data_IF_468087086122
#
_entry.id   IF_468087086122
#
_cell.length_a   1.000
_cell.length_b   1.000
_cell.length_c   1.000
_cell.angle_alpha   90.00
_cell.angle_beta   90.00
_cell.angle_gamma   90.00
#
_symmetry.space_group_name_H-M   'P 1'
#
loop_
_entity.id
_entity.type
_entity.pdbx_description
1 polymer ?
#
# COMPACT_ATOMS: atom_id res chain seq x y z
N UNK A 1 -27.17 0.20 37.58
CA UNK A 1 -27.50 -0.53 36.54
C UNK A 1 -28.15 -1.70 36.68
N UNK A 2 -29.19 -1.58 36.08
CA UNK A 2 -30.11 -2.77 35.90
C UNK A 2 -29.04 -4.35 36.38
N UNK A 3 -29.64 -5.45 36.94
CA UNK A 3 -28.69 -6.56 37.58
C UNK A 3 -29.23 -7.56 36.66
N UNK A 4 -28.11 -8.51 36.15
CA UNK A 4 -28.19 -9.30 35.47
C UNK A 4 -28.83 -9.26 33.41
N UNK A 5 -29.25 -10.86 33.18
CA UNK A 5 -30.17 -10.31 31.73
C UNK A 5 -31.64 -9.85 31.96
N UNK A 6 -32.30 -9.04 32.87
CA UNK A 6 -33.50 -8.80 33.14
C UNK A 6 -34.55 -9.00 31.90
N UNK A 7 -33.91 -8.64 30.66
CA UNK A 7 -34.90 -8.79 29.43
C UNK A 7 -35.10 -10.18 29.18
N UNK A 8 -34.27 -11.24 28.98
CA UNK A 8 -34.48 -11.88 28.79
C UNK A 8 -35.19 -13.30 30.06
N UNK A 9 -35.09 -13.07 31.21
CA UNK A 9 -35.91 -13.06 32.50
C UNK A 9 -37.39 -13.02 32.70
N UNK A 10 -37.50 -11.69 32.04
CA UNK A 10 -38.73 -11.14 31.37
C UNK A 10 -39.69 -11.67 30.61
N UNK A 11 -38.89 -11.91 29.52
CA UNK A 11 -39.43 -12.89 28.15
C UNK A 11 -39.52 -14.22 28.73
N UNK A 12 -39.03 -14.39 29.58
CA UNK A 12 -39.44 -16.00 29.98
C UNK A 12 -40.66 -16.08 31.00
N UNK A 13 -40.69 -15.25 31.98
CA UNK A 13 -41.66 -15.26 32.44
C UNK A 13 -42.74 -14.41 32.18
N UNK A 14 -42.97 -13.31 31.19
CA UNK A 14 -44.42 -12.94 30.64
C UNK A 14 -44.19 -12.87 29.79
N UNK A 15 -43.19 -13.50 28.99
CA UNK A 15 -43.73 -13.93 26.97
C UNK A 15 -43.13 -12.83 26.62
N UNK A 16 -43.51 -12.61 25.58
CA UNK A 16 -43.32 -11.46 24.36
C UNK A 16 -44.61 -11.03 23.92
N UNK A 17 -44.67 -9.34 23.57
CA UNK A 17 -46.16 -9.33 22.84
C UNK A 17 -46.75 -10.09 21.95
N UNK A 18 -48.02 -10.05 22.14
CA UNK A 18 -48.98 -11.40 21.62
C UNK A 18 -48.47 -11.13 19.99
N UNK A 19 -48.48 -9.61 19.65
CA UNK A 19 -49.08 -9.70 18.33
C UNK A 19 -47.12 -9.51 17.39
N UNK A 20 -45.82 -10.10 18.60
CA UNK A 20 -44.49 -10.19 17.94
C UNK A 20 -44.45 -10.92 16.92
N UNK A 21 -44.80 -12.41 17.02
CA UNK A 21 -44.24 -12.80 15.69
C UNK A 21 -45.18 -12.84 14.21
N UNK A 22 -46.62 -12.00 14.03
CA UNK A 22 -46.89 -11.87 13.45
C UNK A 22 -46.86 -10.45 12.76
N UNK A 23 -46.10 -9.62 13.23
CA UNK A 23 -45.27 -8.37 12.66
C UNK A 23 -44.03 -8.85 12.69
N UNK A 24 -42.81 -9.58 13.08
CA UNK A 24 -41.60 -9.85 12.31
C UNK A 24 -42.39 -10.58 11.10
N UNK A 25 -43.09 -11.98 11.04
CA UNK A 25 -43.28 -12.49 9.93
C UNK A 25 -44.01 -11.42 8.67
N UNK A 26 -44.57 -10.39 9.11
CA UNK A 26 -44.90 -9.06 8.37
C UNK A 26 -43.83 -8.43 7.86
N UNK A 27 -42.86 -8.44 8.64
CA UNK A 27 -41.93 -7.65 8.42
C UNK A 27 -40.75 -7.99 7.51
N UNK A 28 -40.29 -9.19 7.42
CA UNK A 28 -39.40 -10.25 6.95
C UNK A 28 -39.63 -10.49 5.28
N UNK A 29 -41.72 -11.05 4.92
CA UNK A 29 -42.49 -10.92 3.90
C UNK A 29 -42.14 -9.58 3.19
N UNK A 30 -42.12 -8.61 3.81
CA UNK A 30 -41.91 -6.90 2.96
C UNK A 30 -41.11 -6.57 2.59
N UNK A 31 -39.72 -7.67 3.27
CA UNK A 31 -38.44 -7.10 3.37
C UNK A 31 -38.03 -7.06 1.66
N UNK A 32 -38.25 -7.70 0.87
CA UNK A 32 -38.24 -7.84 -0.68
C UNK A 32 -38.47 -6.74 -1.46
N UNK A 33 -39.74 -6.30 -0.72
CA UNK A 33 -40.32 -5.17 -1.81
C UNK A 33 -39.54 -4.05 -1.36
N UNK A 34 -39.20 -3.74 -0.09
CA UNK A 34 -38.91 -2.39 0.66
C UNK A 34 -37.63 -2.66 -0.19
N UNK A 35 -36.63 -3.85 -0.01
CA UNK A 35 -35.84 -3.78 -0.67
C UNK A 35 -35.41 -2.93 -2.20
N UNK A 36 -36.19 -3.97 -2.93
CA UNK A 36 -36.53 -3.41 -4.70
C UNK A 36 -37.21 -1.68 -4.82
N UNK A 37 -37.79 -1.32 -3.67
CA UNK A 37 -38.30 0.03 -3.50
C UNK A 37 -36.95 0.89 -3.39
N UNK A 38 -36.45 0.16 -2.62
CA UNK A 38 -34.99 1.05 -2.18
C UNK A 38 -33.89 1.25 -3.37
N UNK A 39 -34.09 0.39 -4.28
CA UNK A 39 -33.16 -0.17 -5.13
C UNK A 39 -33.24 1.14 -5.97
N UNK A 40 -34.76 1.22 -6.54
CA UNK A 40 -34.95 2.03 -7.89
C UNK A 40 -35.24 3.55 -7.39
N UNK A 41 -35.61 3.85 -5.63
CA UNK A 41 -36.00 5.49 -4.99
C UNK A 41 -34.88 6.30 -4.78
N UNK A 42 -33.35 5.15 -3.90
CA UNK A 42 -32.21 5.82 -3.47
C UNK A 42 -32.57 6.88 -4.74
N UNK A 43 -31.34 8.08 -4.33
CA UNK A 43 -31.10 9.05 -5.13
C UNK A 43 -29.55 9.24 -4.88
N UNK A 44 -28.49 9.39 -5.53
CA UNK A 44 -27.01 10.44 -5.28
C UNK A 44 -26.24 9.24 -4.39
N UNK A 45 -25.61 9.95 -3.50
CA UNK A 45 -24.45 9.11 -2.36
C UNK A 45 -25.36 7.93 -1.93
N UNK A 46 -26.75 7.65 -1.40
CA UNK A 46 -27.39 6.83 -0.55
C UNK A 46 -27.67 5.56 -1.60
N UNK A 47 -27.90 5.70 -3.01
CA UNK A 47 -28.13 4.74 -3.81
C UNK A 47 -26.82 3.78 -4.02
N UNK A 48 -25.50 4.71 -4.51
CA UNK A 48 -24.38 4.09 -4.40
C UNK A 48 -24.17 2.85 -3.50
N UNK A 49 -24.00 3.69 -1.53
CA UNK A 49 -23.71 2.78 -0.91
C UNK A 49 -25.22 1.32 -0.81
N UNK A 50 -26.38 1.57 -1.03
CA UNK A 50 -26.87 0.52 -0.97
C UNK A 50 -26.40 -0.32 -2.26
N UNK A 51 -26.22 -0.02 -3.19
CA UNK A 51 -25.58 -0.94 -4.10
C UNK A 51 -24.63 -1.81 -4.30
N UNK A 52 -23.79 -0.76 -3.24
CA UNK A 52 -22.42 -1.44 -3.03
C UNK A 52 -22.53 -2.44 -1.60
N UNK A 53 -23.39 -2.22 -0.93
CA UNK A 53 -24.15 -3.53 -0.08
C UNK A 53 -24.43 -4.55 -0.62
N UNK A 54 -25.41 -4.31 -1.21
CA UNK A 54 -26.19 -5.39 -1.78
C UNK A 54 -25.01 -6.51 -3.16
N UNK A 55 -23.73 -5.41 -3.50
CA UNK A 55 -23.24 -6.39 -4.50
C UNK A 55 -22.22 -7.35 -3.46
N UNK A 56 -21.57 -6.65 -2.16
CA UNK A 56 -20.74 -7.50 -0.99
C UNK A 56 -21.95 -8.62 -0.50
N UNK A 57 -23.03 -8.36 -0.21
CA UNK A 57 -24.00 -9.58 0.08
C UNK A 57 -24.05 -10.78 -0.61
N UNK A 58 -24.65 -10.29 -2.07
CA UNK A 58 -24.58 -11.10 -3.50
C UNK A 58 -23.38 -12.02 -3.64
N UNK A 59 -22.38 -11.54 -3.00
CA UNK A 59 -20.40 -12.50 -3.37
C UNK A 59 -20.55 -13.28 -1.96
N UNK A 60 -20.63 -12.64 -0.78
CA UNK A 60 -20.52 -13.56 0.25
C UNK A 60 -21.43 -14.93 0.23
N UNK A 61 -22.77 -14.73 0.45
CA UNK A 61 -23.81 -15.73 -0.31
C UNK A 61 -23.18 -16.66 -1.66
N UNK A 62 -22.75 -16.13 -2.73
CA UNK A 62 -21.96 -16.63 -3.40
C UNK A 62 -21.49 -17.84 -3.18
N UNK A 63 -20.32 -16.90 -2.02
CA UNK A 63 -18.89 -18.12 -1.77
C UNK A 63 -19.78 -18.69 -0.94
N UNK A 64 -20.79 -18.65 0.51
CA UNK A 64 -21.08 -19.74 1.25
C UNK A 64 -21.95 -20.26 0.27
N UNK A 65 -22.59 -20.46 -0.33
CA UNK A 65 -23.61 -21.26 -1.59
C UNK A 65 -22.29 -22.27 -2.21
N UNK A 66 -20.98 -22.21 -2.51
CA UNK A 66 -19.62 -22.41 -3.12
C UNK A 66 -19.08 -23.52 -2.55
N UNK A 67 -18.71 -22.72 -1.05
CA UNK A 67 -18.20 -23.87 -0.68
C UNK A 67 -18.59 -25.01 0.62
N UNK A 68 -20.55 -24.97 0.58
CA UNK A 68 -21.18 -25.75 0.89
C UNK A 68 -21.38 -26.62 -0.26
N UNK A 69 -21.40 -26.29 -1.80
CA UNK A 69 -21.31 -27.26 -2.53
C UNK A 69 -19.92 -28.23 -2.71
N UNK A 70 -19.09 -27.32 -2.66
CA UNK A 70 -17.59 -27.98 -2.71
C UNK A 70 -17.10 -28.82 -1.63
N UNK A 71 -18.30 -28.75 -0.19
CA UNK A 71 -18.02 -29.30 0.98
C UNK A 71 -18.87 -30.80 0.35
N UNK A 72 -19.76 -30.78 -0.35
CA UNK A 72 -20.67 -31.84 -0.42
C UNK A 72 -19.82 -32.88 -1.45
N UNK A 73 -19.23 -32.15 -2.73
CA UNK A 73 -18.58 -33.00 -3.38
C UNK A 73 -17.29 -33.76 -2.92
N UNK A 74 -17.35 -34.12 -2.43
CA UNK A 74 -15.94 -34.81 -1.98
C UNK A 74 -15.04 -34.84 -3.28
N UNK A 75 -14.58 -34.15 -3.94
CA UNK A 75 -13.33 -34.00 -4.43
C UNK A 75 -12.30 -34.95 -3.55
N UNK A 76 -11.57 -36.35 -4.40
CA UNK A 76 -10.37 -36.83 -4.33
C UNK A 76 -9.75 -36.12 -3.19
N UNK A 77 -9.20 -36.05 -1.95
CA UNK A 77 -8.42 -35.49 -1.22
C UNK A 77 -7.40 -34.92 -2.82
N UNK A 78 -6.57 -33.74 -2.48
CA UNK A 78 -5.14 -33.69 -3.19
C UNK A 78 -4.43 -35.15 -3.38
N UNK A 79 -4.79 -35.68 -4.47
CA UNK A 79 -4.06 -37.29 -4.26
C UNK A 79 -2.40 -36.60 -3.84
N UNK A 80 -2.11 -37.26 -2.67
CA UNK A 80 -0.84 -37.38 -1.96
C UNK A 80 -0.04 -37.35 -3.14
N UNK A 81 1.04 -37.01 -3.55
CA UNK A 81 2.19 -36.98 -4.59
C UNK A 81 3.23 -38.38 -4.72
N UNK A 82 2.31 -38.40 -5.90
CA UNK A 82 3.23 -39.86 -6.11
C UNK A 82 4.28 -40.27 -5.69
N UNK A 83 5.06 -39.49 -5.11
CA UNK A 83 6.60 -39.98 -4.30
C UNK A 83 6.43 -38.48 -3.36
N UNK A 84 7.07 -39.40 -2.28
CA UNK A 84 7.18 -38.48 -0.88
C UNK A 84 7.80 -37.50 -0.84
N UNK A 85 7.40 -36.02 -1.09
CA UNK A 85 8.34 -34.92 -0.90
C UNK A 85 8.57 -34.62 0.33
N UNK A 86 10.01 -34.02 0.86
CA UNK A 86 10.49 -33.54 2.40
C UNK A 86 9.36 -32.42 2.75
N UNK A 87 9.52 -31.92 3.56
CA UNK A 87 8.24 -31.17 4.56
C UNK A 87 8.35 -29.42 3.37
N UNK A 88 9.88 -29.48 2.76
CA UNK A 88 10.03 -27.77 2.51
C UNK A 88 9.63 -27.86 1.16
N UNK A 89 9.34 -28.67 0.49
CA UNK A 89 9.00 -29.17 -0.85
C UNK A 89 7.97 -29.27 -0.92
N UNK A 90 6.89 -29.20 -0.20
CA UNK A 90 4.95 -29.77 -0.07
C UNK A 90 4.78 -28.50 -0.96
N UNK A 91 4.78 -27.49 -0.44
CA UNK A 91 4.15 -26.29 -1.00
C UNK A 91 4.71 -25.25 -2.27
N UNK A 92 5.65 -26.10 -3.32
CA UNK A 92 6.58 -25.56 -4.42
C UNK A 92 5.40 -26.15 -5.55
N UNK A 93 4.46 -27.36 -5.38
CA UNK A 93 4.17 -27.50 -6.69
C UNK A 93 2.62 -27.57 -7.60
N UNK A 94 2.84 -26.71 -8.33
CA UNK A 94 1.55 -26.38 -9.38
C UNK A 94 2.05 -26.86 -10.94
N UNK A 95 1.99 -27.84 -10.81
CA UNK A 95 2.24 -28.66 -12.37
C UNK A 95 2.27 -27.38 -13.65
N UNK A 96 1.28 -26.77 -13.36
CA UNK A 96 1.01 -25.55 -14.78
C UNK A 96 2.27 -24.57 -14.41
N UNK A 97 2.76 -24.09 -13.13
CA UNK A 97 3.72 -23.55 -13.51
C UNK A 97 4.98 -23.95 -14.02
N UNK A 98 5.33 -24.94 -14.13
CA UNK A 98 6.72 -25.72 -15.09
C UNK A 98 6.79 -25.37 -16.10
N UNK A 99 5.05 -25.70 -16.80
CA UNK A 99 5.17 -25.30 -18.52
C UNK A 99 5.66 -23.57 -19.00
N UNK A 100 5.06 -22.83 -17.91
CA UNK A 100 4.66 -21.71 -18.12
C UNK A 100 6.50 -21.06 -17.16
N UNK A 101 7.45 -21.88 -16.74
CA UNK A 101 8.63 -21.87 -16.22
C UNK A 101 9.47 -22.27 -17.60
N UNK A 102 9.27 -23.24 -18.29
CA UNK A 102 10.20 -23.21 -19.12
C UNK A 102 10.23 -22.09 -20.33
N UNK A 103 8.87 -22.13 -20.97
CA UNK A 103 8.77 -20.67 -21.42
C UNK A 103 9.42 -19.33 -21.26
N UNK A 104 8.96 -18.90 -19.94
CA UNK A 104 9.53 -17.73 -18.69
C UNK A 104 11.18 -17.54 -18.83
N UNK A 105 11.64 -19.11 -18.72
CA UNK A 105 13.42 -19.36 -18.84
C UNK A 105 13.81 -18.61 -20.35
N UNK A 106 13.02 -19.48 -21.66
CA UNK A 106 13.34 -18.86 -22.71
C UNK A 106 13.63 -17.46 -22.71
N UNK A 107 12.18 -16.76 -22.90
CA UNK A 107 11.96 -15.26 -22.38
C UNK A 107 12.95 -14.87 -21.20
N UNK A 108 13.16 -15.44 -20.25
CA UNK A 108 14.35 -14.37 -19.09
C UNK A 108 16.36 -14.60 -19.95
N UNK A 109 16.22 -15.40 -20.64
CA UNK A 109 17.31 -15.72 -21.85
C UNK A 109 17.90 -14.37 -22.65
N UNK A 110 16.51 -14.05 -23.53
CA UNK A 110 16.89 -12.87 -23.96
C UNK A 110 16.48 -11.19 -23.65
N UNK A 111 16.44 -11.52 -21.94
CA UNK A 111 16.52 -10.26 -21.28
C UNK A 111 17.23 -10.01 -20.34
N UNK A 112 18.84 -9.99 -20.76
CA UNK A 112 20.10 -10.02 -20.00
C UNK A 112 20.19 -8.55 -19.91
N UNK A 113 19.34 -7.33 -20.48
CA UNK A 113 19.86 -6.38 -19.75
C UNK A 113 18.37 -5.88 -18.88
N UNK A 114 17.53 -6.56 -18.96
CA UNK A 114 16.21 -6.41 -17.71
C UNK A 114 17.15 -6.89 -16.05
N UNK A 115 17.80 -7.70 -15.95
CA UNK A 115 18.21 -8.08 -14.97
C UNK A 115 18.53 -7.39 -14.07
N UNK A 116 19.48 -6.15 -14.39
CA UNK A 116 19.38 -5.33 -13.20
C UNK A 116 18.33 -3.59 -13.18
N UNK A 117 17.10 -4.20 -14.00
CA UNK A 117 16.30 -2.88 -14.27
C UNK A 117 15.57 -2.78 -12.44
N UNK A 118 15.53 -1.41 -12.71
CA UNK A 118 14.96 -1.16 -11.44
C UNK A 118 13.22 -0.94 -11.87
N UNK A 119 12.55 -1.20 -10.87
CA UNK A 119 10.86 -1.85 -10.75
C UNK A 119 10.56 -0.53 -11.70
N UNK A 120 10.85 0.86 -11.70
CA UNK A 120 10.17 1.85 -12.05
C UNK A 120 11.51 2.29 -13.05
N UNK A 121 11.48 2.01 -14.31
CA UNK A 121 12.54 3.01 -15.26
C UNK A 121 12.33 4.04 -15.82
N UNK A 122 11.19 4.66 -16.15
CA UNK A 122 10.71 6.02 -16.73
C UNK A 122 9.62 6.33 -15.98
N UNK A 123 10.01 7.40 -15.56
CA UNK A 123 8.65 8.47 -14.82
C UNK A 123 8.34 9.65 -15.86
N UNK A 124 7.39 10.08 -14.94
CA UNK A 124 6.37 11.22 -15.63
C UNK A 124 7.76 12.66 -15.37
N UNK A 125 7.77 13.14 -16.06
CA UNK A 125 8.78 14.40 -16.26
C UNK A 125 7.64 15.47 -15.31
N UNK A 126 8.34 16.29 -14.32
CA UNK A 126 7.59 17.22 -13.61
C UNK A 126 8.50 18.35 -14.03
N UNK A 127 7.62 19.37 -13.83
CA UNK A 127 7.74 20.87 -14.76
C UNK A 127 8.89 21.38 -13.30
N UNK A 128 9.53 22.41 -13.77
CA UNK A 128 9.80 23.42 -13.18
C UNK A 128 9.49 24.26 -12.00
N UNK A 129 8.37 24.32 -12.49
CA UNK A 129 6.84 25.35 -12.30
C UNK A 129 6.21 24.54 -10.88
N UNK A 130 6.01 23.46 -11.27
CA UNK A 130 5.07 22.62 -10.10
C UNK A 130 6.27 22.41 -9.17
N UNK A 131 7.38 22.01 -9.33
CA UNK A 131 8.45 21.96 -8.31
C UNK A 131 8.79 23.03 -7.20
N UNK A 132 8.90 24.35 -7.79
CA UNK A 132 9.32 25.86 -7.12
C UNK A 132 8.26 26.82 -7.16
N UNK A 133 7.74 26.39 -6.19
CA UNK A 133 6.59 27.99 -5.97
C UNK A 133 7.12 29.69 -5.71
N UNK A 134 6.97 30.08 -6.53
CA UNK A 134 7.72 31.67 -6.60
C UNK A 134 7.61 32.39 -4.86
N UNK A 135 8.89 32.92 -4.24
CA UNK A 135 8.11 33.74 -3.20
C UNK A 135 8.66 35.08 -3.04
N UNK A 136 8.02 35.76 -3.41
CA UNK A 136 7.77 37.41 -2.94
C UNK A 136 8.29 37.92 -1.71
N UNK A 137 9.38 38.64 -1.77
CA UNK A 137 9.81 39.67 -1.25
C UNK A 137 9.71 41.71 -0.70
N UNK A 138 9.82 41.75 0.85
CA UNK A 138 9.92 43.17 1.11
C UNK A 138 8.51 43.71 0.58
N UNK A 139 8.10 44.50 1.24
CA UNK A 139 7.04 45.67 1.65
C UNK A 139 6.67 45.24 0.86
N UNK A 140 6.86 45.79 -0.37
CA UNK A 140 5.78 46.31 -1.83
C UNK A 140 5.80 44.76 -2.60
N UNK A 141 6.42 43.80 -1.84
CA UNK A 141 6.77 42.00 -2.80
C UNK A 141 7.29 42.28 -4.34
N UNK A 142 7.69 42.85 -4.74
CA UNK A 142 8.14 43.27 -5.90
C UNK A 142 9.96 42.25 -6.46
N UNK A 143 10.25 41.81 -5.29
CA UNK A 143 11.44 41.08 -5.54
C UNK A 143 11.65 39.19 -5.32
N UNK A 144 11.54 38.44 -6.27
CA UNK A 144 10.93 37.29 -6.66
C UNK A 144 12.33 36.07 -6.72
N UNK A 145 13.01 36.63 -6.64
CA UNK A 145 14.38 35.58 -6.53
C UNK A 145 14.51 34.60 -5.61
N UNK A 146 13.33 34.22 -4.59
CA UNK A 146 13.28 33.17 -3.62
C UNK A 146 12.98 31.97 -4.64
N UNK A 147 13.14 30.27 -4.02
CA UNK A 147 11.79 30.03 -4.67
C UNK A 147 11.84 28.51 -3.61
N UNK A 148 10.52 28.33 -3.17
CA UNK A 148 10.14 27.22 -2.44
C UNK A 148 9.89 25.63 -2.74
N UNK A 149 10.41 25.01 -2.34
CA UNK A 149 10.03 23.26 -3.00
C UNK A 149 8.59 23.27 -2.39
N UNK A 150 7.85 22.77 -3.42
CA UNK A 150 7.15 22.02 -3.00
C UNK A 150 6.77 20.78 -2.51
N UNK A 151 7.36 20.08 -3.16
CA UNK A 151 7.96 18.60 -3.31
C UNK A 151 8.53 18.25 -1.52
N UNK A 152 7.96 16.53 -1.36
CA UNK A 152 8.63 15.99 -0.27
C UNK A 152 10.32 16.58 -0.27
N UNK A 153 11.28 16.82 0.89
CA UNK A 153 12.43 16.81 0.73
C UNK A 153 13.41 15.46 1.86
N UNK A 154 14.09 14.93 1.67
CA UNK A 154 14.99 14.39 2.79
C UNK A 154 16.23 15.50 2.71
N UNK A 155 16.69 15.90 4.06
CA UNK A 155 17.44 16.51 4.71
C UNK A 155 17.94 15.80 5.68
N UNK A 156 19.64 15.75 5.46
CA UNK A 156 20.61 14.82 6.17
C UNK A 156 20.75 15.31 7.70
N UNK A 157 20.53 14.34 8.86
CA UNK A 157 21.00 14.96 10.02
C UNK A 157 21.48 16.24 10.73
N UNK A 158 22.78 17.05 9.98
CA UNK A 158 23.31 17.90 10.54
C UNK A 158 22.64 19.57 9.58
N UNK A 159 22.13 19.05 9.48
CA UNK A 159 21.71 20.36 8.30
C UNK A 159 21.01 21.87 9.49
N UNK A 160 21.68 22.86 8.84
CA UNK A 160 21.41 24.05 9.54
C UNK A 160 20.99 24.83 8.52
N UNK A 161 20.09 25.36 8.78
CA UNK A 161 19.70 26.19 7.61
C UNK A 161 20.29 28.07 7.24
N UNK A 162 20.97 28.31 6.58
CA UNK A 162 21.60 29.12 5.82
C UNK A 162 20.79 30.38 5.93
N UNK A 163 21.61 31.24 6.47
CA UNK A 163 20.72 32.88 6.75
C UNK A 163 19.62 33.52 5.44
N UNK A 164 18.79 33.89 6.02
CA UNK A 164 17.86 34.38 4.93
C UNK A 164 17.83 35.11 4.09
N UNK A 165 18.66 36.04 3.84
CA UNK A 165 19.93 36.73 3.05
C UNK A 165 20.35 35.79 2.04
N UNK A 166 20.86 34.45 1.99
CA UNK A 166 21.56 33.80 1.27
C UNK A 166 21.02 32.77 0.89
N UNK A 167 19.50 32.63 1.19
CA UNK A 167 18.72 31.47 0.84
C UNK A 167 18.32 31.64 0.10
N UNK A 168 18.24 30.77 -1.14
CA UNK A 168 17.17 30.77 -2.36
C UNK A 168 15.97 29.98 -2.54
N UNK A 169 16.78 28.62 -2.34
CA UNK A 169 15.86 27.71 -2.38
C UNK A 169 15.60 27.01 -0.57
N UNK A 170 14.01 27.26 -0.83
CA UNK A 170 13.21 27.09 0.77
C UNK A 170 12.76 25.62 0.62
N UNK A 171 13.34 24.74 1.91
CA UNK A 171 13.00 23.25 2.05
C UNK A 171 12.15 23.71 3.11
N UNK A 172 10.90 23.57 3.34
CA UNK A 172 9.99 23.89 4.19
C UNK A 172 10.31 22.71 5.27
N UNK A 173 9.97 22.53 6.85
CA UNK A 173 10.05 22.12 7.81
C UNK A 173 8.54 20.53 7.38
N UNK A 174 7.55 20.93 7.20
CA UNK A 174 6.82 20.18 7.18
C UNK A 174 6.47 18.86 6.20
N UNK A 175 7.41 19.56 4.85
CA UNK A 175 7.81 18.42 3.74
C UNK A 175 9.64 17.55 4.11
N UNK A 176 9.61 17.64 5.03
CA UNK A 176 10.98 16.85 5.22
C UNK A 176 10.84 15.11 6.37
N UNK A 177 10.95 14.57 5.29
CA UNK A 177 10.74 12.97 5.48
C UNK A 177 11.93 12.93 6.29
N UNK A 178 12.26 12.24 7.14
CA UNK A 178 13.43 11.37 7.79
C UNK A 178 13.31 10.07 8.02
N UNK A 179 12.40 8.81 7.61
CA UNK A 179 12.17 7.75 7.27
C UNK A 179 11.19 7.23 6.20
N UNK A 180 11.10 6.29 5.85
CA UNK A 180 10.77 5.46 4.79
C UNK A 180 9.82 4.22 5.04
N UNK A 181 8.68 3.93 4.66
CA UNK A 181 7.96 2.69 4.23
C UNK A 181 8.51 1.51 3.48
N UNK A 182 9.77 0.94 3.55
CA UNK A 182 10.41 0.00 2.65
C UNK A 182 9.96 -1.53 2.70
N UNK A 183 9.27 -1.94 1.38
CA UNK A 183 9.04 -3.40 1.60
C UNK A 183 10.28 -4.40 0.67
N UNK A 184 10.43 -5.20 1.27
CA UNK A 184 11.36 -6.29 0.97
C UNK A 184 10.05 -7.31 -0.49
N UNK A 185 10.63 -7.02 -1.71
CA UNK A 185 9.99 -8.02 -2.81
C UNK A 185 9.78 -9.68 -2.13
N UNK A 186 11.13 -10.02 -1.81
CA UNK A 186 11.09 -11.35 -1.31
C UNK A 186 9.93 -12.20 -0.41
N UNK A 187 10.45 -11.46 1.02
CA UNK A 187 9.80 -11.51 2.22
C UNK A 187 8.03 -10.62 2.05
N UNK A 188 8.08 -10.09 1.59
CA UNK A 188 6.56 -9.87 1.58
C UNK A 188 5.92 -8.78 2.94
N UNK A 189 7.51 -8.08 3.28
CA UNK A 189 7.39 -7.30 4.96
C UNK A 189 7.70 -5.93 4.64
N UNK A 190 6.99 -4.93 5.42
CA UNK A 190 7.10 -3.61 5.18
C UNK A 190 8.01 -3.11 6.59
N UNK A 191 8.74 -2.62 6.41
CA UNK A 191 9.75 -1.89 7.78
C UNK A 191 9.72 -0.20 7.25
N UNK A 192 9.63 0.36 8.68
CA UNK A 192 10.18 1.43 8.88
C UNK A 192 11.31 2.35 9.34
N UNK A 193 12.26 2.21 8.00
CA UNK A 193 13.79 2.57 7.98
C UNK A 193 13.88 3.97 8.04
N UNK A 194 15.11 4.71 8.54
CA UNK A 194 15.39 5.98 8.22
C UNK A 194 16.26 5.94 6.88
N UNK A 195 16.17 7.09 6.23
CA UNK A 195 16.97 7.33 4.79
C UNK A 195 17.94 8.24 4.91
N UNK A 196 19.26 7.66 4.51
CA UNK A 196 20.83 8.23 5.04
C UNK A 196 21.00 8.81 3.83
N UNK A 197 20.61 8.77 2.34
CA UNK A 197 21.03 10.01 1.68
C UNK A 197 20.12 9.45 0.26
N UNK A 198 19.67 10.56 -0.54
CA UNK A 198 19.52 10.50 -1.68
C UNK A 198 20.20 10.06 -2.85
N UNK A 199 20.39 9.06 -3.43
CA UNK A 199 21.15 8.76 -5.06
C UNK A 199 21.00 9.47 -6.26
N UNK A 200 20.09 9.34 -6.79
CA UNK A 200 19.27 9.68 -7.72
C UNK A 200 18.13 9.98 -7.99
N UNK A 201 17.77 11.05 -8.82
CA UNK A 201 16.34 11.65 -8.95
C UNK A 201 16.72 11.29 -10.62
N UNK A 202 15.87 10.49 -10.80
CA UNK A 202 15.29 10.32 -12.54
C UNK A 202 15.41 11.64 -13.11
N UNK A 203 15.15 12.76 -12.52
CA UNK A 203 14.16 13.79 -13.50
C UNK A 203 15.76 15.16 -13.89
N UNK A 204 16.35 15.57 -12.69
CA UNK A 204 18.35 15.83 -12.37
C UNK A 204 18.78 15.44 -11.41
N UNK A 205 19.88 16.18 -11.61
CA UNK A 205 20.82 16.08 -10.55
C UNK A 205 20.43 17.12 -9.91
N UNK A 206 20.06 18.41 -10.16
CA UNK A 206 19.85 18.92 -9.32
C UNK A 206 18.65 18.76 -8.06
N UNK A 207 17.86 18.18 -8.41
CA UNK A 207 16.69 17.93 -7.80
C UNK A 207 17.61 16.61 -6.25
N UNK A 208 18.83 15.81 -6.26
CA UNK A 208 19.36 15.03 -5.79
C UNK A 208 19.92 15.24 -5.03
N UNK A 209 20.77 16.72 -5.39
CA UNK A 209 21.61 17.52 -4.62
C UNK A 209 20.61 18.26 -3.36
N UNK A 210 19.24 19.00 -3.73
CA UNK A 210 18.62 19.22 -2.78
C UNK A 210 17.95 18.02 -2.32
N UNK A 211 17.74 16.70 -2.46
CA UNK A 211 17.47 15.96 -1.58
C UNK A 211 15.79 15.96 -1.85
N UNK A 212 15.38 16.21 -3.15
CA UNK A 212 13.94 16.02 -3.62
C UNK A 212 13.27 14.27 -3.46
N UNK A 213 12.74 14.01 -2.94
CA UNK A 213 11.94 12.95 -3.03
C UNK A 213 10.46 12.86 -4.16
N UNK A 214 10.85 12.71 -5.48
CA UNK A 214 9.70 11.98 -5.85
C UNK A 214 9.54 10.58 -6.61
N UNK A 215 8.31 10.41 -7.10
CA UNK A 215 8.44 9.00 -7.55
C UNK A 215 9.61 8.85 -8.53
N UNK A 216 10.14 7.51 -8.15
CA UNK A 216 11.37 6.71 -8.94
C UNK A 216 12.59 7.21 -8.67
N UNK A 217 12.65 8.27 -7.27
CA UNK A 217 13.98 8.13 -6.69
C UNK A 217 14.41 6.99 -6.05
N UNK A 218 16.06 6.95 -6.21
CA UNK A 218 16.61 6.43 -5.57
C UNK A 218 17.27 6.84 -4.42
N UNK A 219 16.94 5.94 -3.13
CA UNK A 219 17.34 6.30 -1.84
C UNK A 219 18.43 5.06 -1.35
N UNK A 220 19.03 5.83 -0.15
CA UNK A 220 19.99 4.68 1.01
C UNK A 220 19.08 5.00 1.86
N UNK A 221 18.66 3.82 2.42
CA UNK A 221 18.16 3.48 3.45
C UNK A 221 19.14 2.61 4.53
N UNK A 222 18.97 3.10 5.77
CA UNK A 222 19.84 2.11 6.96
C UNK A 222 18.45 0.61 7.28
N UNK A 223 19.66 -0.57 6.46
CA UNK A 223 18.85 -2.06 6.93
C UNK A 223 19.43 -2.58 8.15
N UNK A 224 19.54 -1.81 9.24
CA UNK A 224 20.07 -2.99 10.11
C UNK A 224 19.16 -3.39 11.04
N UNK A 225 17.71 -3.37 11.08
CA UNK A 225 16.71 -4.00 11.20
C UNK A 225 16.24 -5.14 10.58
N UNK A 226 16.73 -5.81 9.80
CA UNK A 226 16.55 -6.75 8.47
C UNK A 226 18.00 -7.95 8.93
N UNK A 227 18.87 -7.17 9.67
CA UNK A 227 19.33 -8.48 9.72
C UNK A 227 20.51 -8.92 9.03
N UNK A 228 20.93 -8.27 7.47
CA UNK A 228 20.95 -8.94 6.24
C UNK A 228 22.81 -8.93 6.69
N UNK A 229 23.01 -10.28 6.47
CA UNK A 229 24.71 -10.48 6.33
C UNK A 229 25.09 -10.89 5.09
N UNK A 230 26.53 -10.23 4.89
CA UNK A 230 26.81 -10.70 3.38
C UNK A 230 27.37 -12.12 3.87
N UNK A 231 28.00 -13.47 2.87
CA UNK A 231 28.14 -14.10 2.99
C UNK A 231 30.01 -14.66 3.71
N UNK A 232 30.44 -13.15 4.02
CA UNK A 232 31.52 -13.39 4.97
C UNK A 232 31.29 -12.71 6.17
N UNK A 233 29.78 -12.67 6.84
CA UNK A 233 29.30 -12.67 8.11
C UNK A 233 29.69 -11.43 8.38
N UNK A 234 29.90 -10.52 7.31
CA UNK A 234 29.83 -9.22 7.77
C UNK A 234 28.19 -8.53 7.38
N UNK A 235 28.07 -7.90 8.40
CA UNK A 235 26.20 -6.90 8.65
C UNK A 235 26.36 -5.70 7.40
N UNK A 236 25.32 -5.65 6.84
CA UNK A 236 25.04 -4.86 5.91
C UNK A 236 24.86 -3.36 6.38
N UNK A 237 25.65 -2.28 7.05
CA UNK A 237 25.08 -1.23 7.36
C UNK A 237 25.91 -0.02 6.67
N UNK A 238 26.87 -0.02 6.08
CA UNK A 238 28.01 1.15 5.98
C UNK A 238 28.64 0.62 4.53
N UNK A 239 28.85 -0.13 3.67
CA UNK A 239 29.31 -0.07 2.76
C UNK A 239 28.42 -0.91 1.26
N UNK A 240 27.64 -1.70 1.56
CA UNK A 240 26.69 -2.33 0.66
C UNK A 240 25.38 -1.67 1.11
N UNK A 241 25.05 -0.70 0.99
CA UNK A 241 23.23 0.23 1.44
C UNK A 241 23.30 -0.52 0.51
N UNK A 242 21.92 -1.00 0.86
CA UNK A 242 20.63 -0.95 -0.06
C UNK A 242 19.93 -0.16 -0.41
N UNK A 243 19.78 -0.24 -1.92
CA UNK A 243 19.27 1.27 -2.31
C UNK A 243 17.45 0.59 -2.63
N UNK A 244 16.85 1.62 -2.59
CA UNK A 244 15.21 1.81 -2.29
C UNK A 244 14.65 2.75 -3.26
N UNK A 245 13.73 2.16 -4.02
CA UNK A 245 13.37 2.71 -5.33
C UNK A 245 11.86 3.36 -4.63
N UNK A 246 11.69 4.83 -4.68
CA UNK A 246 10.25 5.01 -4.01
C UNK A 246 9.40 5.04 -5.13
N UNK A 247 8.31 4.20 -4.83
CA UNK A 247 6.99 3.57 -5.82
C UNK A 247 6.49 4.83 -5.89
N UNK A 248 5.47 5.38 -4.89
CA UNK A 248 4.78 6.47 -4.80
C UNK A 248 4.76 7.54 -5.29
N UNK A 249 3.53 8.72 -5.11
CA UNK A 249 4.00 9.86 -5.05
C UNK A 249 3.62 10.79 -4.10
N UNK A 250 4.45 10.80 -2.89
CA UNK A 250 4.76 11.09 -1.96
C UNK A 250 4.05 12.77 -1.30
N UNK A 251 4.19 13.76 -2.13
CA UNK A 251 3.12 14.71 -1.97
C UNK A 251 1.70 14.51 -2.01
N UNK A 252 0.93 13.71 -2.33
CA UNK A 252 -0.38 13.22 -2.26
C UNK A 252 -0.53 12.68 -1.64
N UNK A 253 -0.28 11.79 -0.53
CA UNK A 253 -0.07 10.57 0.31
C UNK A 253 0.10 10.93 1.54
N UNK A 254 1.06 11.96 1.82
CA UNK A 254 1.77 12.11 2.94
C UNK A 254 2.76 10.85 3.28
N UNK A 255 3.01 9.99 2.72
CA UNK A 255 3.61 8.40 3.28
C UNK A 255 4.93 8.57 1.83
N UNK A 256 5.85 8.19 2.28
CA UNK A 256 7.12 7.83 1.48
C UNK A 256 7.22 6.57 1.70
N UNK A 257 6.45 5.50 0.28
CA UNK A 257 6.58 4.30 0.09
C UNK A 257 7.93 3.87 -1.08
N UNK A 258 8.44 2.85 -0.35
CA UNK A 258 9.42 2.23 -0.97
C UNK A 258 9.90 0.70 -1.31
N UNK A 259 10.34 0.69 -2.37
CA UNK A 259 10.81 -1.15 -2.78
C UNK A 259 11.97 -1.12 -2.52
N UNK A 260 12.77 -2.26 -1.58
CA UNK A 260 14.15 -2.72 -1.53
C UNK A 260 14.67 -3.40 -3.88
N UNK A 261 15.52 -2.30 -3.55
CA UNK A 261 16.60 -2.86 -5.00
C UNK A 261 17.67 -4.30 -4.54
N UNK A 262 17.19 -5.27 -4.48
CA UNK A 262 17.98 -6.93 -4.29
C UNK A 262 18.53 -6.93 -5.56
#
# INVERSE_FOLDING_TARGET
MPQNEYMEKHRKEHGRRLDHEERTRKREAREAHAISQKATNLRGFKAKMFQQERHKHKIQMRKQIKALEEKNVKSAGDKDPSQPLPSYLLDRNNPQQAKSLSSAIKNRRSEKSARYSVPIPKVSGISEEDMFKVINTGKRKHKSWKRMITKPTFVGPDFTRRPVKYERFIRPMGLRYKKAHVTHPELNVTVQLPIISVKKNPQQQLYTQLGVLTKGTIIEVNVSELGLTTAGGKVVWGRCMLHAQITNNPEMDGCLNAVLLT
#
